data_IF_782606896527
#
_entry.id   IF_782606896527
#
_cell.length_a   1.000
_cell.length_b   1.000
_cell.length_c   1.000
_cell.angle_alpha   90.00
_cell.angle_beta   90.00
_cell.angle_gamma   90.00
#
_symmetry.space_group_name_H-M   'P 1'
#
loop_
_entity.id
_entity.type
_entity.pdbx_description
1 polymer ?
#
# COMPACT_ATOMS: atom_id res chain seq x y z
N UNK A 1 13.82 -24.36 -14.45
CA UNK A 1 14.16 -22.51 -14.56
C UNK A 1 12.74 -22.51 -14.11
N UNK A 2 12.79 -22.28 -12.63
CA UNK A 2 11.12 -21.73 -12.33
C UNK A 2 11.38 -20.00 -12.16
N UNK A 3 10.59 -19.66 -13.52
CA UNK A 3 11.67 -18.15 -13.72
C UNK A 3 10.02 -17.80 -12.67
N UNK A 4 10.63 -17.12 -11.94
CA UNK A 4 9.99 -16.38 -10.38
C UNK A 4 9.13 -14.92 -11.41
N UNK A 5 8.27 -15.49 -11.75
CA UNK A 5 7.16 -14.48 -12.74
C UNK A 5 7.06 -13.49 -11.21
N UNK A 6 7.04 -12.58 -11.21
CA UNK A 6 7.41 -11.35 -10.44
C UNK A 6 5.68 -11.07 -10.57
N UNK A 7 4.81 -10.18 -9.98
CA UNK A 7 3.44 -10.33 -10.50
C UNK A 7 3.51 -9.06 -10.77
N UNK A 8 2.68 -8.61 -12.38
CA UNK A 8 2.72 -7.08 -12.48
C UNK A 8 2.32 -6.29 -11.79
N UNK A 9 2.73 -5.10 -11.16
CA UNK A 9 2.15 -3.72 -10.51
C UNK A 9 0.92 -3.37 -11.37
N UNK A 10 -0.14 -2.66 -9.87
CA UNK A 10 -1.01 -2.39 -10.31
C UNK A 10 -0.80 -0.98 -11.37
N UNK A 11 0.39 -0.17 -11.50
CA UNK A 11 0.61 0.97 -12.39
C UNK A 11 1.17 0.35 -13.70
N UNK A 12 1.58 -0.98 -13.20
CA UNK A 12 2.41 -1.82 -14.75
C UNK A 12 0.85 -2.24 -15.71
N UNK A 13 -0.22 -2.81 -15.16
CA UNK A 13 -1.30 -3.05 -15.92
C UNK A 13 -2.05 -1.64 -16.66
N UNK A 14 -2.02 -0.51 -15.54
CA UNK A 14 -2.46 0.68 -16.02
C UNK A 14 -2.18 0.96 -17.12
N UNK A 15 -1.03 1.06 -17.58
CA UNK A 15 0.28 1.73 -17.91
C UNK A 15 0.63 0.35 -19.46
N UNK A 16 0.42 -0.57 -19.89
CA UNK A 16 0.28 -1.39 -20.64
C UNK A 16 -0.92 -2.28 -20.55
N UNK A 17 -0.97 -2.19 -21.93
CA UNK A 17 -2.34 -2.92 -22.64
C UNK A 17 -1.92 -4.32 -23.52
N UNK A 18 -3.12 -5.42 -23.35
CA UNK A 18 -2.49 -6.59 -23.52
C UNK A 18 -1.81 -6.39 -24.92
N UNK A 19 -2.03 -6.01 -26.35
CA UNK A 19 -1.09 -5.76 -27.07
C UNK A 19 -0.21 -5.56 -27.07
N UNK A 20 0.12 -4.25 -26.36
CA UNK A 20 1.60 -4.28 -26.01
C UNK A 20 2.81 -4.89 -25.08
N UNK A 21 1.84 -5.73 -24.22
CA UNK A 21 2.70 -7.12 -24.01
C UNK A 21 2.67 -7.85 -24.57
N UNK A 22 1.54 -8.55 -25.69
CA UNK A 22 1.66 -9.66 -26.32
C UNK A 22 3.32 -9.17 -27.47
N UNK A 23 3.43 -7.61 -27.94
CA UNK A 23 4.68 -7.34 -28.70
C UNK A 23 6.08 -7.53 -27.85
N UNK A 24 5.79 -6.70 -25.96
CA UNK A 24 7.07 -7.05 -25.62
C UNK A 24 7.10 -8.67 -25.26
N UNK A 25 6.44 -9.73 -25.09
CA UNK A 25 6.43 -11.08 -25.01
C UNK A 25 6.91 -11.73 -26.69
N UNK A 26 7.03 -10.91 -27.35
CA UNK A 26 7.51 -11.33 -28.43
C UNK A 26 9.05 -10.86 -29.16
N UNK A 27 9.92 -9.85 -27.96
CA UNK A 27 10.66 -9.15 -27.84
C UNK A 27 12.17 -10.16 -28.23
N UNK A 28 11.99 -11.16 -26.97
CA UNK A 28 13.27 -12.70 -27.07
C UNK A 28 13.31 -13.26 -28.25
N UNK A 29 12.56 -12.97 -29.49
CA UNK A 29 12.39 -13.87 -30.58
C UNK A 29 13.43 -13.05 -31.99
N UNK A 30 13.24 -11.41 -31.77
CA UNK A 30 14.01 -10.88 -32.80
C UNK A 30 14.98 -10.94 -32.54
N UNK A 31 15.89 -10.66 -34.41
CA UNK A 31 17.40 -9.92 -33.94
C UNK A 31 17.91 -8.89 -33.10
N UNK A 32 19.18 -8.96 -32.76
CA UNK A 32 19.57 -7.55 -31.89
C UNK A 32 19.13 -6.10 -32.06
N UNK A 33 18.86 -5.95 -33.43
CA UNK A 33 18.24 -4.46 -33.61
C UNK A 33 16.89 -4.69 -33.68
N UNK A 34 16.11 -5.88 -33.59
CA UNK A 34 14.43 -5.75 -33.56
C UNK A 34 14.59 -5.45 -32.06
N UNK A 35 15.05 -5.98 -31.20
CA UNK A 35 14.93 -5.94 -29.42
C UNK A 35 15.46 -5.12 -29.09
N UNK A 36 16.20 -4.10 -29.47
CA UNK A 36 16.52 -2.73 -29.22
C UNK A 36 15.53 -1.81 -29.47
N UNK A 37 15.03 -2.08 -30.89
CA UNK A 37 14.21 -0.77 -31.39
C UNK A 37 12.76 -1.06 -30.40
N UNK A 38 12.22 -2.54 -30.64
CA UNK A 38 10.76 -2.69 -29.63
C UNK A 38 11.24 -2.33 -28.55
N UNK A 39 11.78 -2.60 -27.96
CA UNK A 39 12.13 -2.30 -26.12
C UNK A 39 12.11 -1.10 -25.69
N UNK A 40 12.80 0.02 -26.58
CA UNK A 40 12.66 0.87 -26.41
C UNK A 40 11.25 1.97 -27.03
N UNK A 41 10.85 1.44 -27.36
CA UNK A 41 9.30 1.89 -28.52
C UNK A 41 8.35 1.32 -27.34
N UNK A 42 8.60 0.18 -26.93
CA UNK A 42 7.74 -0.13 -25.46
C UNK A 42 7.62 0.70 -24.25
N UNK A 43 8.93 0.67 -24.04
CA UNK A 43 9.06 1.55 -22.26
C UNK A 43 8.88 3.13 -22.84
N UNK A 44 9.12 3.35 -24.24
CA UNK A 44 8.41 5.25 -24.78
C UNK A 44 7.12 4.92 -24.01
N UNK A 45 6.65 3.65 -24.94
CA UNK A 45 4.82 3.92 -24.93
C UNK A 45 4.41 4.08 -23.17
N UNK A 46 5.00 2.82 -22.67
CA UNK A 46 4.34 2.84 -21.04
C UNK A 46 4.68 4.41 -20.55
N UNK A 47 5.83 5.40 -21.03
CA UNK A 47 5.84 6.07 -20.14
C UNK A 47 5.18 7.37 -20.44
N UNK A 48 4.63 6.97 -21.54
CA UNK A 48 3.38 8.06 -22.51
C UNK A 48 2.59 8.10 -21.52
N UNK A 49 2.04 6.45 -21.67
CA UNK A 49 0.67 6.32 -21.14
C UNK A 49 0.49 6.58 -19.49
N UNK A 50 1.54 6.29 -18.70
CA UNK A 50 2.19 7.16 -17.19
C UNK A 50 1.75 8.62 -17.40
N UNK A 51 2.25 9.43 -18.52
CA UNK A 51 2.47 10.64 -18.36
C UNK A 51 0.83 11.17 -18.46
N UNK A 52 0.27 10.64 -19.20
CA UNK A 52 -1.67 10.64 -19.29
C UNK A 52 -1.99 10.21 -18.58
N UNK A 53 -1.96 9.29 -18.10
CA UNK A 53 -2.87 8.70 -17.00
C UNK A 53 -2.99 9.75 -15.37
N UNK A 54 -1.84 10.67 -15.20
CA UNK A 54 -1.73 11.30 -14.19
C UNK A 54 -2.35 12.88 -14.68
N UNK A 55 -1.73 13.19 -16.24
CA UNK A 55 -2.30 14.57 -16.86
C UNK A 55 -3.99 14.87 -16.58
N UNK A 56 -4.79 14.00 -16.22
CA UNK A 56 -6.40 14.10 -16.30
C UNK A 56 -7.08 14.25 -15.45
N UNK A 57 -6.16 14.18 -13.96
CA UNK A 57 -6.55 14.29 -12.80
C UNK A 57 -7.28 16.13 -12.58
N UNK A 58 -8.50 15.91 -13.09
CA UNK A 58 -9.44 17.31 -13.06
C UNK A 58 -9.75 17.26 -11.51
N UNK A 59 -9.47 18.36 -10.62
CA UNK A 59 -9.76 18.83 -9.38
C UNK A 59 -11.79 18.16 -9.42
N UNK A 60 -12.26 18.84 -10.47
CA UNK A 60 -13.73 19.29 -10.44
C UNK A 60 -14.81 18.23 -10.38
N UNK A 61 -14.14 16.78 -10.64
CA UNK A 61 -15.09 15.98 -10.81
C UNK A 61 -15.11 15.16 -9.14
N UNK A 62 -14.44 15.21 -8.06
CA UNK A 62 -14.73 15.14 -6.88
C UNK A 62 -16.02 15.67 -6.07
N UNK A 63 -16.00 16.37 -6.74
CA UNK A 63 -17.16 17.73 -5.51
C UNK A 63 -18.85 16.52 -5.41
N UNK A 64 -18.68 15.77 -5.97
CA UNK A 64 -20.10 14.74 -5.63
C UNK A 64 -19.61 13.01 -4.92
N UNK A 65 -17.96 12.79 -5.41
CA UNK A 65 -17.70 11.52 -4.30
C UNK A 65 -16.99 11.70 -2.71
N UNK A 66 -17.77 10.78 -2.15
CA UNK A 66 -17.15 11.17 -0.90
C UNK A 66 -15.61 10.77 -1.12
N UNK A 67 -15.02 11.08 0.15
CA UNK A 67 -13.80 11.23 -0.03
C UNK A 67 -13.09 10.10 0.54
N UNK A 68 -12.24 9.73 -0.61
CA UNK A 68 -11.44 8.57 -0.85
C UNK A 68 -11.46 8.37 0.45
N UNK A 69 -11.21 7.33 1.76
CA UNK A 69 -10.91 7.21 2.58
C UNK A 69 -8.52 6.89 1.82
N UNK A 70 -8.24 7.38 3.04
CA UNK A 70 -6.53 7.21 2.87
C UNK A 70 -6.56 6.02 3.52
N UNK A 71 -5.92 5.04 2.26
CA UNK A 71 -5.05 3.34 3.09
C UNK A 71 -4.82 3.11 4.41
N UNK A 72 -5.21 2.60 4.89
CA UNK A 72 -4.60 2.20 6.48
C UNK A 72 -2.94 1.55 5.79
N UNK A 73 -2.26 1.66 7.07
CA UNK A 73 -0.96 0.89 6.97
C UNK A 73 -0.84 -0.80 6.87
N UNK A 74 -1.99 -1.39 7.44
CA UNK A 74 -1.98 -2.77 7.15
C UNK A 74 -2.80 -3.08 5.47
N UNK A 75 -3.25 -2.19 5.01
CA UNK A 75 -3.67 -2.48 3.99
C UNK A 75 -3.26 -2.16 2.29
N UNK A 76 -1.71 -0.77 2.89
CA UNK A 76 -0.10 -0.30 2.31
C UNK A 76 0.44 -1.94 2.15
N UNK A 77 0.51 -2.10 3.46
CA UNK A 77 1.57 -3.47 3.75
C UNK A 77 0.91 -4.89 2.85
N UNK A 78 0.08 -5.06 3.05
CA UNK A 78 -0.99 -5.98 2.24
C UNK A 78 -0.64 -6.17 0.86
N UNK A 79 -0.89 -4.56 0.41
CA UNK A 79 -0.56 -4.41 -1.53
C UNK A 79 1.00 -4.18 -1.54
N UNK A 80 1.76 -3.98 -0.88
CA UNK A 80 3.31 -4.61 -1.14
C UNK A 80 3.74 -6.05 -0.99
N UNK A 81 3.05 -6.54 -0.46
CA UNK A 81 3.11 -7.86 0.12
C UNK A 81 4.05 -8.71 -0.94
N UNK A 82 3.40 -9.33 -1.90
CA UNK A 82 3.29 -9.76 -3.39
C UNK A 82 4.59 -9.11 -4.34
N UNK A 83 5.16 -8.07 -3.94
CA UNK A 83 6.48 -7.37 -4.63
C UNK A 83 7.44 -7.57 -3.64
N UNK A 84 7.85 -7.61 -2.38
CA UNK A 84 8.67 -7.72 -1.90
C UNK A 84 9.16 -8.99 -1.69
N UNK A 85 10.65 -9.01 -1.40
CA UNK A 85 11.37 -10.16 -1.28
C UNK A 85 11.11 -11.10 0.22
N UNK A 86 11.32 -12.63 -0.06
CA UNK A 86 10.89 -12.89 1.44
C UNK A 86 11.17 -13.04 2.65
N UNK A 87 12.70 -12.19 3.05
CA UNK A 87 13.58 -11.55 4.30
C UNK A 87 12.67 -10.02 4.23
N UNK A 88 12.24 -9.21 3.60
CA UNK A 88 11.44 -8.21 3.78
C UNK A 88 9.74 -8.22 3.99
N UNK A 89 9.17 -9.52 3.67
CA UNK A 89 7.99 -9.82 3.95
C UNK A 89 7.94 -9.79 5.55
N UNK A 90 8.74 -10.70 6.43
CA UNK A 90 8.59 -10.74 7.87
C UNK A 90 8.96 -9.03 8.41
N UNK A 91 9.31 -8.04 8.02
CA UNK A 91 9.71 -7.31 8.39
C UNK A 91 8.79 -6.22 8.06
N UNK A 92 7.84 -6.45 7.09
CA UNK A 92 6.72 -6.01 7.21
C UNK A 92 5.34 -6.31 7.71
N UNK A 93 5.26 -7.88 8.05
CA UNK A 93 4.34 -8.67 9.51
C UNK A 93 4.97 -7.82 10.61
N UNK A 94 6.16 -7.76 11.17
CA UNK A 94 6.68 -6.76 12.28
C UNK A 94 6.10 -5.47 12.46
N UNK A 95 6.26 -4.87 11.23
CA UNK A 95 5.47 -3.36 11.00
C UNK A 95 3.91 -3.56 11.82
N UNK A 96 3.33 -4.12 11.13
CA UNK A 96 1.67 -4.50 11.29
C UNK A 96 1.31 -4.75 12.82
N UNK A 97 1.87 -6.20 13.34
CA UNK A 97 2.23 -5.89 14.92
C UNK A 97 2.18 -5.16 15.45
N UNK A 98 3.44 -4.11 15.37
CA UNK A 98 3.85 -3.31 16.12
C UNK A 98 3.01 -2.48 16.29
N UNK A 99 2.67 -1.74 14.64
CA UNK A 99 1.78 -0.86 14.80
C UNK A 99 0.56 -0.95 15.77
N UNK A 100 -0.03 -2.00 15.37
CA UNK A 100 -1.27 -2.50 16.54
C UNK A 100 -0.88 -2.53 17.82
N UNK A 101 -0.11 -3.46 18.18
CA UNK A 101 0.35 -3.43 19.30
C UNK A 101 0.87 -2.02 19.93
N UNK A 102 1.04 -0.54 19.29
CA UNK A 102 1.08 0.29 20.25
C UNK A 102 -0.17 1.18 19.62
N UNK A 103 -1.16 0.78 19.07
CA UNK A 103 -2.87 1.27 19.00
C UNK A 103 -3.31 1.04 20.11
N UNK A 104 -3.23 -0.70 20.57
CA UNK A 104 -4.19 -1.30 21.71
C UNK A 104 -3.07 -0.30 23.21
N UNK A 105 -1.41 -0.60 23.45
CA UNK A 105 -0.98 0.21 24.48
C UNK A 105 -1.79 1.67 24.61
N UNK A 106 -1.66 2.69 23.46
CA UNK A 106 -2.20 4.18 23.42
C UNK A 106 -3.75 3.86 24.00
N UNK A 107 -4.72 2.71 23.61
CA UNK A 107 -5.85 2.81 24.30
C UNK A 107 -6.08 2.30 25.50
N UNK A 108 -5.03 1.34 26.03
CA UNK A 108 -4.90 1.58 27.48
C UNK A 108 -4.33 2.49 28.51
N UNK A 109 -3.80 3.35 27.37
CA UNK A 109 -2.57 4.58 28.37
C UNK A 109 -3.92 5.50 28.50
N UNK A 110 -4.89 5.64 27.46
CA UNK A 110 -6.12 6.63 27.31
C UNK A 110 -7.04 6.31 28.86
N UNK A 111 -6.66 5.32 29.13
CA UNK A 111 -8.16 5.08 29.94
C UNK A 111 -7.77 4.86 31.62
N UNK A 112 -6.58 5.90 31.90
CA UNK A 112 -6.66 5.88 33.75
C UNK A 112 -6.97 7.25 34.31
N UNK A 113 -8.09 8.00 33.21
CA UNK A 113 -8.68 9.27 33.53
C UNK A 113 -10.15 9.18 33.40
N UNK A 114 -10.85 8.14 33.56
CA UNK A 114 -11.94 7.84 34.10
C UNK A 114 -12.73 6.54 35.09
N UNK A 115 -11.62 6.92 36.15
CA UNK A 115 -11.45 6.78 37.59
C UNK A 115 -12.32 7.74 38.66
N UNK A 116 -13.46 7.14 39.00
CA UNK A 116 -14.11 8.28 39.46
C UNK A 116 -13.19 8.47 41.58
N UNK A 117 -12.39 9.30 41.55
CA UNK A 117 -12.40 9.95 42.98
C UNK A 117 -13.42 9.53 44.07
N UNK A 118 -13.37 8.23 44.38
CA UNK A 118 -13.79 7.71 45.80
C UNK A 118 -13.90 6.81 46.24
N UNK A 119 -12.86 6.72 46.87
CA UNK A 119 -12.16 5.72 47.87
C UNK A 119 -11.41 7.00 49.09
N UNK A 120 -12.04 7.80 49.46
CA UNK A 120 -12.07 8.42 50.43
C UNK A 120 -12.77 8.33 51.62
N UNK A 121 -12.10 8.34 52.65
CA UNK A 121 -12.59 8.11 54.19
C UNK A 121 -13.99 7.78 54.63
N UNK A 122 -13.72 6.42 55.22
CA UNK A 122 -14.53 5.93 55.94
C UNK A 122 -13.80 6.65 57.20
N UNK A 123 -13.10 7.27 57.94
CA UNK A 123 -13.17 7.80 59.31
C UNK A 123 -14.33 8.00 59.72
N UNK A 124 -15.45 7.20 60.17
CA UNK A 124 -16.25 7.66 61.60
C UNK A 124 -15.97 6.88 62.76
N UNK A 125 -14.92 7.00 63.28
CA UNK A 125 -15.78 6.71 65.05
C UNK A 125 -16.76 7.98 65.01
N UNK A 126 -17.71 6.72 65.89
CA UNK A 126 -18.05 7.85 67.22
C UNK A 126 -18.35 7.05 68.56
N UNK A 127 -17.72 7.92 69.43
CA UNK A 127 -17.39 8.06 70.72
C UNK A 127 -19.27 7.68 71.30
N UNK A 128 -19.34 6.55 72.11
CA UNK A 128 -20.36 6.58 73.75
C UNK A 128 -19.49 5.01 74.00
#
# INVERSE_FOLDING_TARGET
>A
MEEDQKPMTPLDRMVTPDQLQMMKAAIPFLPPQGQRLLSAYAKFTELSNTLQLFAGARPEMHAMAAPVPSPSMSELVQALRPYAPPDFQESLDSLIQTASAVSMFQACSDFPEQMPPDCQEVSHEPEL
#
